data_IF_772935629093
#
_entry.id   IF_772935629093
#
_cell.length_a   1.000
_cell.length_b   1.000
_cell.length_c   1.000
_cell.angle_alpha   90.00
_cell.angle_beta   90.00
_cell.angle_gamma   90.00
#
_symmetry.space_group_name_H-M   'P 1'
#
loop_
_entity.id
_entity.type
_entity.pdbx_description
1 polymer ?
#
# COMPACT_ATOMS: atom_id res chain seq x y z
N UNK A 1 -17.22 -2.62 9.43
CA UNK A 1 -17.20 -2.02 8.22
C UNK A 1 -17.07 -0.71 7.95
N UNK A 2 -18.07 0.25 7.61
CA UNK A 2 -17.95 1.94 7.55
C UNK A 2 -17.34 2.26 9.11
N UNK A 3 -16.86 2.82 8.55
CA UNK A 3 -16.13 4.37 10.13
C UNK A 3 -15.90 3.48 11.22
N UNK A 4 -14.97 1.97 10.95
CA UNK A 4 -14.89 1.61 11.89
C UNK A 4 -13.27 2.31 12.37
N UNK A 5 -13.40 2.75 13.55
CA UNK A 5 -11.46 3.32 13.91
C UNK A 5 -10.95 2.61 14.43
N UNK A 6 -9.93 2.00 13.83
CA UNK A 6 -8.41 1.37 14.71
C UNK A 6 -7.33 2.24 14.65
N UNK A 7 -7.38 3.69 14.40
CA UNK A 7 -6.63 4.37 14.20
C UNK A 7 -5.46 4.33 15.93
N UNK A 8 -4.54 4.54 16.07
CA UNK A 8 -3.06 4.42 17.10
C UNK A 8 -3.10 2.91 17.66
N UNK A 9 -3.46 1.95 17.16
CA UNK A 9 -3.74 0.48 17.59
C UNK A 9 -2.47 -0.45 16.64
N UNK A 10 -2.11 -1.10 17.92
CA UNK A 10 -0.73 -2.02 17.90
C UNK A 10 -1.27 -3.32 17.50
N UNK A 11 -1.48 -4.00 16.34
CA UNK A 11 -1.12 -5.37 15.63
C UNK A 11 0.06 -5.73 15.53
N UNK A 12 0.19 -7.14 16.83
CA UNK A 12 1.03 -7.67 16.45
C UNK A 12 0.62 -9.66 16.74
N UNK A 13 1.57 -10.47 15.75
CA UNK A 13 1.05 -11.65 15.56
C UNK A 13 -0.19 -11.57 14.75
N UNK A 14 -0.78 -10.92 14.41
CA UNK A 14 -2.56 -10.84 14.27
C UNK A 14 -2.78 -11.79 12.59
N UNK A 15 -3.64 -12.16 11.88
CA UNK A 15 -3.52 -12.79 11.16
C UNK A 15 -5.18 -12.20 10.69
N UNK A 16 -5.68 -11.31 9.60
CA UNK A 16 -6.55 -11.39 9.06
C UNK A 16 -7.03 -11.87 7.91
N UNK A 17 -8.37 -12.39 7.64
CA UNK A 17 -8.55 -13.35 6.77
C UNK A 17 -9.49 -12.87 5.70
N UNK A 18 -10.22 -12.87 4.68
CA UNK A 18 -10.97 -12.86 4.11
C UNK A 18 -12.15 -11.71 5.05
N UNK A 19 -11.62 -10.39 5.40
CA UNK A 19 -12.52 -9.60 5.68
C UNK A 19 -12.60 -7.93 4.75
N UNK A 20 -13.76 -7.39 4.62
CA UNK A 20 -13.95 -6.17 4.20
C UNK A 20 -14.24 -5.06 5.38
N UNK A 21 -12.87 -4.56 4.69
CA UNK A 21 -12.29 -3.37 5.74
C UNK A 21 -12.39 -1.93 4.91
N UNK A 22 -13.15 -1.86 3.83
CA UNK A 22 -13.27 -0.25 3.45
C UNK A 22 -13.51 0.88 3.92
N UNK A 23 -12.71 1.57 4.00
CA UNK A 23 -12.74 2.93 4.47
C UNK A 23 -12.52 2.51 5.65
N UNK A 24 -11.92 1.84 6.56
CA UNK A 24 -11.46 1.86 7.76
C UNK A 24 -10.25 2.61 8.03
N UNK A 25 -10.12 3.63 9.53
CA UNK A 25 -9.40 4.03 9.80
C UNK A 25 -8.23 3.12 10.74
N UNK A 26 -6.95 3.04 10.45
CA UNK A 26 -6.28 2.38 10.59
C UNK A 26 -4.70 3.50 10.76
N UNK A 27 -4.71 4.78 10.84
CA UNK A 27 -3.55 5.18 10.70
C UNK A 27 -3.44 5.77 12.23
N UNK A 28 -2.02 6.22 11.97
CA UNK A 28 -0.91 5.89 13.44
C UNK A 28 -0.75 4.70 14.10
N UNK A 29 -0.63 3.82 13.39
CA UNK A 29 -0.82 2.46 14.02
C UNK A 29 0.72 1.87 14.18
N UNK A 30 0.81 1.10 14.42
CA UNK A 30 2.13 -0.43 14.66
C UNK A 30 1.21 -1.47 13.87
N UNK A 31 1.83 -2.12 12.69
CA UNK A 31 2.12 -3.31 12.21
C UNK A 31 3.22 -4.44 12.45
N UNK A 32 2.84 -5.70 12.93
CA UNK A 32 4.24 -6.21 12.99
C UNK A 32 4.04 -7.95 13.16
N UNK A 33 4.40 -8.49 11.85
CA UNK A 33 4.58 -10.04 12.55
C UNK A 33 2.96 -10.34 12.09
N UNK A 34 2.60 -9.40 10.80
CA UNK A 34 1.23 -9.77 11.01
C UNK A 34 1.04 -10.28 9.20
N UNK A 35 0.30 -11.38 9.06
CA UNK A 35 -0.52 -11.51 7.84
C UNK A 35 -1.77 -10.96 7.46
N UNK A 36 -1.99 -10.46 6.08
CA UNK A 36 -3.55 -9.93 5.27
C UNK A 36 -3.67 -10.74 4.12
N UNK A 37 -4.27 -11.54 4.12
CA UNK A 37 -4.60 -12.61 3.04
C UNK A 37 -6.65 -12.46 2.40
N UNK A 38 -6.59 -11.85 1.33
CA UNK A 38 -8.19 -11.82 0.77
C UNK A 38 -8.83 -10.59 1.17
N UNK A 39 -8.49 -9.67 1.66
CA UNK A 39 -8.97 -8.14 2.23
C UNK A 39 -9.14 -7.08 1.41
N UNK A 40 -10.24 -6.46 1.60
CA UNK A 40 -10.60 -5.21 1.09
C UNK A 40 -10.70 -3.86 2.39
N UNK A 41 -9.16 -2.95 1.65
CA UNK A 41 -8.80 -1.91 1.98
C UNK A 41 -9.59 -0.55 1.51
N UNK A 42 -10.12 -0.83 0.53
CA UNK A 42 -10.54 0.42 -0.59
C UNK A 42 -10.64 1.23 0.63
N UNK A 43 -10.13 2.52 0.30
CA UNK A 43 -10.28 3.65 0.81
C UNK A 43 -10.05 3.59 1.90
N UNK A 44 -9.27 2.83 2.76
CA UNK A 44 -8.98 2.71 4.32
C UNK A 44 -7.58 3.53 4.31
N UNK A 45 -7.51 4.45 5.31
CA UNK A 45 -6.68 4.90 5.64
C UNK A 45 -5.26 4.54 6.89
N UNK A 46 -4.29 4.33 6.00
CA UNK A 46 -2.86 3.43 6.96
C UNK A 46 -1.77 5.06 7.04
N UNK A 47 -2.40 5.59 6.80
CA UNK A 47 -1.34 7.02 7.01
C UNK A 47 -0.65 7.01 8.04
N UNK A 48 0.48 7.57 8.08
CA UNK A 48 1.84 7.89 9.56
C UNK A 48 1.64 6.42 9.77
N UNK A 49 1.21 5.43 9.73
CA UNK A 49 1.86 3.59 10.22
C UNK A 49 3.43 3.27 10.25
N UNK A 50 3.74 2.62 11.31
CA UNK A 50 5.32 1.59 10.82
C UNK A 50 4.56 0.39 10.54
N UNK A 51 4.90 -0.90 9.66
CA UNK A 51 4.38 -1.79 9.18
C UNK A 51 6.17 -2.83 9.30
N UNK A 52 5.76 -3.49 10.04
CA UNK A 52 7.34 -3.90 10.02
C UNK A 52 6.88 -5.54 9.76
N UNK A 53 7.70 -6.43 9.04
CA UNK A 53 7.67 -8.39 9.09
C UNK A 53 6.20 -8.78 8.89
N UNK A 54 6.19 -8.35 7.74
CA UNK A 54 4.45 -8.44 7.54
C UNK A 54 4.20 -8.77 5.95
N UNK A 55 3.02 -9.32 5.70
CA UNK A 55 2.71 -10.16 4.56
C UNK A 55 1.26 -9.85 4.42
N UNK A 56 1.13 -9.01 3.11
CA UNK A 56 0.03 -8.49 2.31
C UNK A 56 -0.44 -9.32 1.00
N UNK A 57 -1.26 -10.23 1.06
CA UNK A 57 -1.32 -10.92 -0.05
C UNK A 57 -2.81 -10.99 -0.87
N UNK A 58 -2.63 -10.56 -2.00
CA UNK A 58 -4.55 -10.18 -2.65
C UNK A 58 -5.31 -9.04 -1.92
N UNK A 59 -4.56 -7.95 -1.70
CA UNK A 59 -5.16 -7.70 -1.04
C UNK A 59 -5.38 -5.68 -1.66
N UNK A 60 -7.30 -5.36 -1.61
CA UNK A 60 -7.39 -4.19 -2.28
C UNK A 60 -7.35 -2.95 -1.93
N UNK A 61 -6.24 -2.28 -2.16
CA UNK A 61 -5.51 -0.93 -1.64
C UNK A 61 -6.52 0.13 -2.60
N UNK A 62 -7.65 -0.17 -3.52
CA UNK A 62 -7.84 0.65 -4.13
C UNK A 62 -8.43 1.91 -3.47
N UNK A 63 -7.57 3.08 -3.77
CA UNK A 63 -7.85 4.54 -3.57
C UNK A 63 -7.65 4.41 -2.10
N UNK A 64 -6.54 3.61 -1.38
CA UNK A 64 -6.77 4.01 0.67
C UNK A 64 -5.26 4.84 0.43
N UNK A 65 -5.43 5.65 1.52
CA UNK A 65 -4.14 6.03 2.08
C UNK A 65 -2.91 5.61 2.33
N UNK A 66 -2.17 5.65 1.88
CA UNK A 66 -1.01 5.33 2.38
C UNK A 66 0.63 5.90 2.68
N UNK A 67 0.19 7.05 2.46
CA UNK A 67 1.05 8.31 3.14
C UNK A 67 2.06 7.86 3.92
N UNK A 68 2.86 8.99 4.17
CA UNK A 68 3.77 8.66 5.42
C UNK A 68 4.24 7.26 6.05
N UNK A 69 4.03 5.97 5.20
CA UNK A 69 4.44 4.79 6.39
C UNK A 69 5.64 4.62 6.02
N UNK A 70 6.24 3.82 6.92
CA UNK A 70 7.45 3.06 6.94
C UNK A 70 7.49 1.83 7.24
N UNK A 71 8.17 1.46 6.10
CA UNK A 71 7.57 -0.42 5.38
C UNK A 71 9.21 -0.37 6.01
N UNK A 72 9.28 -1.92 6.67
CA UNK A 72 10.42 -2.62 6.71
C UNK A 72 10.12 -4.14 6.66
N UNK A 73 10.71 -4.83 5.90
CA UNK A 73 10.29 -6.06 5.43
C UNK A 73 9.11 -6.76 5.66
N UNK A 74 8.34 -5.76 4.76
CA UNK A 74 7.28 -6.00 4.22
C UNK A 74 6.90 -6.23 2.75
N UNK A 75 6.21 -7.68 2.40
CA UNK A 75 5.47 -8.29 1.70
C UNK A 75 4.13 -7.53 0.67
N UNK A 76 4.19 -7.56 -0.31
CA UNK A 76 3.24 -7.26 -1.08
C UNK A 76 2.93 -8.37 -2.25
N UNK A 77 1.77 -9.11 -2.19
CA UNK A 77 1.90 -10.18 -3.18
C UNK A 77 0.43 -10.04 -3.87
N UNK A 78 0.41 -9.84 -4.99
CA UNK A 78 -1.00 -9.84 -5.76
C UNK A 78 -1.49 -8.85 -5.31
N UNK A 79 -1.80 -7.37 -4.75
CA UNK A 79 -2.05 -6.96 -4.45
C UNK A 79 -2.51 -5.55 -5.29
N UNK A 80 -3.33 -4.78 -5.07
CA UNK A 80 -4.09 -3.64 -6.42
C UNK A 80 -3.82 -2.09 -5.30
N UNK A 81 -3.01 -1.75 -5.70
CA UNK A 81 -2.98 -0.26 -5.31
C UNK A 81 -3.63 0.53 -6.18
N UNK A 82 -4.62 0.44 -6.95
CA UNK A 82 -5.20 1.64 -7.74
C UNK A 82 -5.16 2.69 -7.31
N UNK A 83 -5.19 3.67 -8.02
CA UNK A 83 -5.54 4.98 -7.03
C UNK A 83 -4.72 5.44 -5.67
N UNK A 84 -4.21 4.25 -5.38
CA UNK A 84 -3.90 4.51 -3.59
C UNK A 84 -2.91 6.00 -3.54
N UNK A 85 -2.95 6.53 -2.65
CA UNK A 85 -1.37 7.74 -2.24
C UNK A 85 -0.80 7.00 -1.15
N UNK A 86 0.79 7.11 -2.34
CA UNK A 86 2.02 6.94 -1.40
C UNK A 86 2.45 8.05 -1.01
N UNK A 87 2.69 9.18 -1.08
CA UNK A 87 2.70 10.09 -1.15
C UNK A 87 4.08 9.57 0.31
N UNK A 88 4.85 10.20 -0.52
CA UNK A 88 6.31 10.21 1.26
C UNK A 88 6.07 8.74 2.06
N UNK A 89 5.89 7.51 1.05
CA UNK A 89 6.23 6.16 1.22
C UNK A 89 7.30 6.06 0.85
N UNK A 90 8.51 5.29 1.13
CA UNK A 90 9.28 4.53 0.51
C UNK A 90 9.30 3.14 0.19
N UNK A 91 9.32 3.07 -0.81
CA UNK A 91 8.99 1.09 -1.66
C UNK A 91 10.63 0.99 -1.79
N UNK A 92 11.41 1.31 -1.03
CA UNK A 92 12.38 0.93 -1.10
C UNK A 92 12.63 -0.62 -0.65
N UNK A 93 13.56 -1.75 -1.52
CA UNK A 93 13.95 -2.74 -1.20
C UNK A 93 12.31 -3.17 -0.71
N UNK A 94 11.13 -3.05 -1.88
CA UNK A 94 9.76 -3.81 -1.78
C UNK A 94 9.70 -3.88 -3.26
N UNK A 95 9.01 -5.31 -2.88
CA UNK A 95 8.92 -6.19 -4.45
C UNK A 95 7.18 -5.63 -4.91
N UNK A 96 7.07 -5.12 -5.51
CA UNK A 96 5.32 -4.43 -5.82
C UNK A 96 4.98 -5.31 -7.05
N UNK A 97 6.61 -5.63 -7.57
CA UNK A 97 6.00 -6.44 -9.33
C UNK A 97 4.88 -6.99 -9.42
N UNK A 98 4.39 -7.75 -8.68
CA UNK A 98 3.05 -8.36 -8.92
C UNK A 98 2.32 -8.27 -8.58
N UNK A 99 1.86 -6.31 -8.36
CA UNK A 99 0.77 -5.34 -8.07
C UNK A 99 0.11 -4.94 -9.16
N UNK A 100 -0.82 -4.72 -8.95
CA UNK A 100 -1.66 -3.29 -9.84
C UNK A 100 -1.47 -1.80 -9.66
N UNK A 101 -0.48 -1.02 -10.65
CA UNK A 101 -0.21 0.55 -9.69
C UNK A 101 -1.30 1.15 -10.54
N UNK A 102 -2.07 1.40 -11.04
CA UNK A 102 -2.96 1.63 -12.25
C UNK A 102 -3.19 3.07 -11.36
N UNK A 103 -3.04 4.24 -11.87
CA UNK A 103 -3.56 5.43 -10.97
C UNK A 103 -3.01 6.05 -9.69
N UNK A 104 -2.01 5.02 -9.31
CA UNK A 104 -0.87 5.51 -8.05
C UNK A 104 -0.40 7.00 -7.85
N UNK A 105 -0.56 7.01 -6.65
CA UNK A 105 -0.54 8.78 -6.99
C UNK A 105 1.32 8.63 -5.85
N UNK A 106 2.05 9.84 -6.28
CA UNK A 106 3.27 9.78 -5.73
C UNK A 106 3.77 11.26 -6.19
N UNK A 107 4.94 11.47 -5.09
CA UNK A 107 5.48 12.82 -5.11
C UNK A 107 6.54 12.64 -7.19
N UNK A 108 5.93 14.04 -7.04
CA UNK A 108 7.06 14.46 -9.02
C UNK A 108 8.65 13.52 -8.87
N UNK A 109 9.15 13.75 -8.22
CA UNK A 109 10.45 13.22 -8.34
C UNK A 109 10.62 11.98 -8.53
N UNK A 110 9.53 11.15 -7.98
CA UNK A 110 9.32 9.31 -8.23
C UNK A 110 10.61 9.28 -6.56
N UNK A 111 10.52 9.87 -5.48
CA UNK A 111 11.51 9.27 -4.26
C UNK A 111 11.06 8.01 -4.11
N UNK A 112 9.68 8.10 -3.90
CA UNK A 112 8.63 6.41 -3.35
C UNK A 112 9.21 5.36 -3.96
N UNK A 113 10.21 5.89 -4.97
CA UNK A 113 10.26 4.16 -6.07
C UNK A 113 11.79 3.85 -5.95
N UNK A 114 12.40 4.90 -5.39
CA UNK A 114 14.11 4.45 -5.34
C UNK A 114 13.83 3.73 -4.48
N UNK A 115 14.74 2.30 -5.37
CA UNK A 115 15.31 1.09 -4.52
C UNK A 115 13.97 0.01 -4.80
N UNK A 116 12.92 0.35 -5.07
CA UNK A 116 11.81 -0.36 -5.20
C UNK A 116 12.25 -1.66 -6.66
N UNK A 117 11.17 -2.36 -6.39
CA UNK A 117 11.17 -3.46 -7.18
C UNK A 117 10.08 -3.61 -8.09
N UNK A 118 10.21 -3.23 -9.63
CA UNK A 118 9.03 -3.36 -10.46
C UNK A 118 9.22 -4.53 -11.41
N UNK A 119 7.82 -4.58 -12.63
CA UNK A 119 7.70 -5.07 -13.69
C UNK A 119 8.09 -4.20 -14.35
N UNK A 120 9.24 -4.04 -15.30
CA UNK A 120 8.99 -3.13 -16.54
C UNK A 120 7.62 -2.70 -17.30
N UNK A 121 6.94 -3.72 -17.06
CA UNK A 121 5.34 -2.76 -17.54
C UNK A 121 4.88 -1.73 -16.98
N UNK A 122 4.65 -2.13 -15.94
CA UNK A 122 4.46 -0.74 -14.53
C UNK A 122 5.32 0.43 -15.01
N UNK A 123 6.59 0.49 -15.14
CA UNK A 123 6.90 1.58 -16.17
C UNK A 123 5.93 3.00 -16.72
N UNK A 124 5.12 2.11 -17.42
CA UNK A 124 4.11 2.81 -18.28
C UNK A 124 3.32 4.02 -17.53
N UNK A 125 2.86 3.05 -16.18
CA UNK A 125 1.90 3.69 -15.49
C UNK A 125 2.41 4.45 -14.59
N UNK A 126 3.64 4.34 -13.95
CA UNK A 126 4.29 5.29 -13.43
C UNK A 126 4.56 6.76 -14.48
N UNK A 127 5.12 6.36 -15.58
CA UNK A 127 5.25 7.85 -16.34
C UNK A 127 4.38 8.52 -17.10
N UNK A 128 3.00 7.58 -17.08
CA UNK A 128 1.62 8.37 -17.16
C UNK A 128 1.25 9.30 -16.15
N UNK A 129 1.49 9.24 -14.92
CA UNK A 129 1.23 10.12 -13.62
C UNK A 129 2.09 10.95 -13.49
N UNK A 130 3.41 11.11 -14.87
CA UNK A 130 3.85 12.15 -14.80
C UNK A 130 3.60 12.99 -15.62
N UNK A 131 2.55 12.99 -16.23
CA UNK A 131 1.75 14.10 -17.46
C UNK A 131 2.59 13.32 -19.00
N UNK A 132 3.45 12.27 -19.34
CA UNK A 132 3.31 11.80 -20.35
C UNK A 132 3.08 11.45 -21.30
N UNK A 133 2.78 11.47 -21.95
CA UNK A 133 2.06 11.03 -23.46
C UNK A 133 2.49 10.00 -23.68
N UNK A 134 1.54 8.58 -24.16
CA UNK A 134 1.98 7.45 -25.14
C UNK A 134 1.59 7.46 -26.78
N UNK A 135 2.30 7.55 -27.62
CA UNK A 135 1.64 7.14 -28.94
C UNK A 135 1.43 5.75 -29.50
#
# INVERSE_FOLDING_TARGET
>A
DLNCDFAETYFKNTAILSCRCDGVDISRSRIKYSEFEDCSFSYANFSNSAIENSCFKLILFKEAFLSEIKFKKTNFNNCNFAGADMFNTSLKDIDISSCEIEGIRFSENLWEFRGAIIDPMQSIEIIKELGVKFV
#
